data_IF_873850630749
#
_entry.id   IF_873850630749
#
_cell.length_a   1.000
_cell.length_b   1.000
_cell.length_c   1.000
_cell.angle_alpha   90.00
_cell.angle_beta   90.00
_cell.angle_gamma   90.00
#
_symmetry.space_group_name_H-M   'P 1'
#
loop_
_entity.id
_entity.type
_entity.pdbx_description
1 polymer ?
#
# COMPACT_ATOMS: atom_id res chain seq x y z
N UNK A 1 -20.31 12.11 -0.73
CA UNK A 1 -19.32 12.49 -1.27
C UNK A 1 -17.52 12.75 -0.08
N UNK A 2 -16.77 12.57 -0.74
CA UNK A 2 -16.04 12.82 0.08
C UNK A 2 -15.52 14.10 0.75
N UNK A 3 -15.07 14.43 1.88
CA UNK A 3 -14.44 15.34 2.29
C UNK A 3 -12.92 16.36 1.91
N UNK A 4 -12.23 15.21 1.52
CA UNK A 4 -11.25 15.52 1.06
C UNK A 4 -10.68 14.73 -0.08
N UNK A 5 -9.30 15.17 -0.30
CA UNK A 5 -8.60 13.89 -1.57
C UNK A 5 -8.83 12.92 -1.24
N UNK A 6 -9.06 11.86 -2.46
CA UNK A 6 -8.61 10.71 -2.69
C UNK A 6 -7.48 10.47 -3.18
N UNK A 7 -6.12 9.76 -2.61
CA UNK A 7 -5.02 9.51 -3.12
C UNK A 7 -4.42 8.37 -3.77
N UNK A 8 -5.39 7.14 -3.15
CA UNK A 8 -5.19 5.58 -3.30
C UNK A 8 -6.30 5.05 -3.83
N UNK A 9 -6.24 4.12 -4.32
CA UNK A 9 -7.45 2.96 -4.63
C UNK A 9 -6.75 1.40 -5.36
N UNK A 10 -7.87 1.12 -4.40
CA UNK A 10 -7.10 -0.38 -4.67
C UNK A 10 -8.73 -1.98 -4.76
N UNK A 11 -8.63 -2.63 -5.61
CA UNK A 11 -9.80 -3.58 -5.42
C UNK A 11 -9.53 -4.36 -4.15
N UNK A 12 -9.87 -4.87 -3.06
CA UNK A 12 -9.71 -6.04 -2.43
C UNK A 12 -11.30 -7.03 -1.99
N UNK A 13 -11.07 -7.92 -2.13
CA UNK A 13 -12.11 -8.61 -1.74
C UNK A 13 -13.30 -8.41 -2.49
N UNK A 14 -13.20 -7.88 -3.99
CA UNK A 14 -14.62 -7.76 -3.66
C UNK A 14 -14.94 -6.17 -4.05
N UNK A 15 -14.53 -5.77 -2.98
CA UNK A 15 -15.06 -4.27 -2.94
C UNK A 15 -13.96 -3.21 -3.29
N UNK A 16 -14.36 -1.91 -3.65
CA UNK A 16 -12.98 -0.48 -3.75
C UNK A 16 -12.68 0.04 -2.74
N UNK A 17 -11.48 -0.06 -2.00
CA UNK A 17 -10.77 0.89 -1.42
C UNK A 17 -10.22 2.21 -1.94
N UNK A 18 -10.55 2.94 -1.06
CA UNK A 18 -10.08 4.35 -1.32
C UNK A 18 -9.67 4.74 0.12
N UNK A 19 -7.92 5.61 -0.04
CA UNK A 19 -7.12 6.12 0.53
C UNK A 19 -7.03 7.26 0.18
N UNK A 20 -6.90 8.10 1.75
CA UNK A 20 -6.74 9.40 1.04
C UNK A 20 -6.50 10.81 2.20
N UNK A 21 -6.64 12.01 2.35
CA UNK A 21 -6.69 12.52 3.67
C UNK A 21 -8.27 13.37 4.32
N UNK A 22 -9.24 12.37 3.70
CA UNK A 22 -10.63 12.53 4.20
C UNK A 22 -10.64 11.87 5.48
N UNK A 23 -11.99 12.15 5.89
CA UNK A 23 -13.04 12.02 7.20
C UNK A 23 -14.23 10.98 6.87
N UNK A 24 -14.80 11.20 6.38
CA UNK A 24 -15.62 10.56 5.83
C UNK A 24 -15.79 10.69 4.36
N UNK A 25 -16.48 9.38 3.87
CA UNK A 25 -16.88 9.18 2.43
C UNK A 25 -17.96 8.66 2.56
N UNK A 26 -19.28 9.56 1.62
CA UNK A 26 -20.72 9.06 1.33
C UNK A 26 -21.54 9.11 2.34
N UNK A 27 -21.06 10.64 3.25
CA UNK A 27 -22.31 10.77 4.81
C UNK A 27 -21.81 9.56 5.49
N UNK A 28 -20.51 8.88 5.29
CA UNK A 28 -20.43 7.60 6.70
C UNK A 28 -18.60 8.05 7.04
N UNK A 29 -18.85 8.13 8.48
CA UNK A 29 -17.27 8.78 8.91
C UNK A 29 -16.34 7.58 8.77
N UNK A 30 -15.13 8.56 8.26
CA UNK A 30 -14.44 6.98 7.78
C UNK A 30 -12.95 7.76 7.67
N UNK A 31 -12.15 7.34 8.78
CA UNK A 31 -10.77 8.07 8.78
C UNK A 31 -9.57 7.08 7.77
N UNK A 32 -9.50 8.66 7.03
CA UNK A 32 -8.33 8.43 5.81
C UNK A 32 -8.59 7.42 4.67
N UNK A 33 -9.58 6.00 5.47
CA UNK A 33 -9.24 5.09 4.41
C UNK A 33 -10.84 4.62 4.37
N UNK A 34 -11.66 4.32 3.77
CA UNK A 34 -13.32 3.61 3.11
C UNK A 34 -13.25 2.68 2.09
N UNK A 35 -14.41 1.95 1.94
CA UNK A 35 -14.35 1.04 0.95
C UNK A 35 -16.35 0.70 0.41
N UNK A 36 -15.80 0.81 -0.16
CA UNK A 36 -17.33 1.23 -1.38
C UNK A 36 -17.75 -1.00 -1.78
N UNK A 37 -18.72 -0.88 -1.63
CA UNK A 37 -19.54 -2.58 -2.12
C UNK A 37 -20.06 -2.26 -3.65
N UNK A 38 -20.16 -2.05 -4.24
CA UNK A 38 -20.65 -1.04 -5.54
C UNK A 38 -22.10 -0.43 -5.21
N UNK A 39 -22.67 -0.16 -4.22
CA UNK A 39 -24.06 0.40 -3.29
C UNK A 39 -23.92 1.14 -2.58
N UNK A 40 -22.87 0.86 -1.44
CA UNK A 40 -22.65 1.73 -0.11
C UNK A 40 -21.37 1.98 0.23
N UNK A 41 -20.88 3.13 0.99
CA UNK A 41 -19.50 3.35 1.46
C UNK A 41 -19.81 2.68 2.95
N UNK A 42 -18.56 2.38 3.48
CA UNK A 42 -18.15 1.74 4.95
C UNK A 42 -16.68 2.17 5.34
N UNK A 43 -16.67 2.35 6.19
CA UNK A 43 -15.08 2.47 7.20
C UNK A 43 -14.23 1.38 6.97
N UNK A 44 -13.32 1.02 7.08
CA UNK A 44 -12.41 0.09 7.09
C UNK A 44 -11.63 -0.02 8.81
N UNK A 45 -12.53 -0.70 9.30
CA UNK A 45 -12.20 -0.43 11.20
C UNK A 45 -12.32 0.85 11.44
N UNK A 46 -11.73 0.92 12.32
CA UNK A 46 -11.24 2.20 13.19
C UNK A 46 -10.72 3.75 11.95
N UNK A 47 -10.25 2.97 10.73
CA UNK A 47 -9.26 3.70 9.79
C UNK A 47 -7.43 3.51 10.28
N UNK A 48 -7.19 5.37 9.86
CA UNK A 48 -5.72 5.20 10.39
C UNK A 48 -5.73 6.35 11.27
N UNK A 49 -5.04 7.16 11.50
CA UNK A 49 -4.75 8.28 12.01
C UNK A 49 -4.19 9.72 11.31
N UNK A 50 -3.64 9.39 9.96
CA UNK A 50 -3.01 10.90 9.17
C UNK A 50 -3.63 9.64 7.73
N UNK A 51 -2.90 10.49 6.59
CA UNK A 51 -3.28 10.11 4.97
C UNK A 51 -2.46 9.00 4.37
N UNK A 52 -3.48 8.39 4.03
CA UNK A 52 -3.10 7.07 3.60
C UNK A 52 -2.61 7.64 1.79
N UNK A 53 -1.75 7.78 1.83
CA UNK A 53 -1.00 7.72 0.19
C UNK A 53 -1.02 6.98 -0.75
N UNK A 54 -0.82 5.50 -0.67
CA UNK A 54 -0.88 4.32 -1.54
C UNK A 54 -1.52 3.04 -0.76
N UNK A 55 -2.41 1.98 -1.56
CA UNK A 55 -2.92 1.41 -1.09
C UNK A 55 -2.74 -0.03 -2.09
N UNK A 56 -2.20 -1.07 -1.79
CA UNK A 56 -1.87 -2.54 -2.76
C UNK A 56 -2.32 -3.40 -2.25
N UNK A 57 -2.79 -4.76 -2.91
CA UNK A 57 -2.72 -5.69 -2.89
C UNK A 57 -1.70 -7.11 -2.38
N UNK A 58 -1.51 -7.94 -1.42
CA UNK A 58 -0.62 -8.54 -1.61
C UNK A 58 -0.86 -9.88 -1.12
N UNK A 59 -0.77 -10.79 -0.77
CA UNK A 59 -0.56 -12.00 0.03
C UNK A 59 -2.21 -12.05 0.52
N UNK A 60 -3.28 -11.80 -0.24
CA UNK A 60 -4.87 -11.81 0.04
C UNK A 60 -5.54 -11.05 0.94
N UNK A 61 -4.06 -9.68 1.70
CA UNK A 61 -4.28 -8.79 2.61
C UNK A 61 -4.17 -7.32 1.40
N UNK A 62 -4.59 -6.37 2.22
CA UNK A 62 -5.02 -4.72 1.90
C UNK A 62 -3.77 -4.19 2.52
N UNK A 63 -2.79 -3.57 1.82
CA UNK A 63 -1.64 -2.97 2.21
C UNK A 63 -1.86 -1.57 2.26
N UNK A 64 -1.70 -0.66 3.40
CA UNK A 64 -1.57 0.60 3.42
C UNK A 64 -0.33 1.49 3.46
N UNK A 65 0.09 2.36 2.79
CA UNK A 65 1.40 2.90 2.58
C UNK A 65 1.20 4.79 3.03
N UNK A 66 1.41 5.32 4.00
CA UNK A 66 1.17 6.67 4.21
C UNK A 66 2.31 7.17 5.38
N UNK A 67 1.44 8.47 5.88
CA UNK A 67 2.12 9.24 6.85
C UNK A 67 1.74 8.96 8.37
N UNK A 68 0.61 7.98 8.33
CA UNK A 68 0.29 7.23 9.52
C UNK A 68 1.24 7.05 10.66
N UNK A 69 0.80 7.02 11.55
CA UNK A 69 1.47 6.01 13.20
C UNK A 69 0.53 5.30 13.56
N UNK A 70 -0.79 5.04 13.79
CA UNK A 70 -1.66 3.63 14.20
C UNK A 70 -2.93 3.39 12.98
N UNK A 71 -3.47 2.39 12.80
CA UNK A 71 -4.14 1.77 12.65
C UNK A 71 -4.94 0.89 12.93
N UNK A 72 -6.02 0.95 13.12
CA UNK A 72 -7.34 0.15 13.64
C UNK A 72 -7.14 0.27 15.55
N UNK A 73 -6.49 1.16 15.93
CA UNK A 73 -5.53 1.51 16.68
C UNK A 73 -4.46 0.74 17.81
N UNK A 74 -3.96 0.54 16.66
CA UNK A 74 -2.76 -0.60 17.50
C UNK A 74 -1.23 0.01 16.65
N UNK A 75 -0.46 0.58 17.08
CA UNK A 75 0.94 1.00 16.35
C UNK A 75 1.12 0.78 14.76
N UNK A 76 1.45 1.28 14.26
CA UNK A 76 1.52 1.07 12.77
C UNK A 76 2.37 2.11 11.84
N UNK A 77 3.45 1.80 12.16
CA UNK A 77 4.46 3.46 11.69
C UNK A 77 4.35 3.52 9.90
N UNK A 78 3.59 4.11 9.67
CA UNK A 78 3.53 4.29 7.91
C UNK A 78 3.12 3.54 7.09
N UNK A 79 3.08 1.96 7.70
CA UNK A 79 2.68 0.88 6.77
C UNK A 79 1.93 0.11 8.40
N UNK A 80 0.67 -0.66 7.36
CA UNK A 80 -0.21 -1.20 7.95
C UNK A 80 -1.37 -2.34 6.94
N UNK A 81 -1.12 -3.57 7.09
CA UNK A 81 -2.01 -4.46 6.47
C UNK A 81 -3.45 -5.09 6.96
N UNK A 82 -4.33 -5.30 6.74
CA UNK A 82 -5.88 -5.35 6.91
C UNK A 82 -6.21 -6.44 6.07
N UNK A 83 -6.67 -7.33 6.99
CA UNK A 83 -7.03 -8.63 6.30
C UNK A 83 -8.54 -9.24 6.25
N UNK A 84 -9.29 -7.97 5.87
CA UNK A 84 -10.91 -8.38 6.10
C UNK A 84 -11.60 -7.61 7.47
N UNK A 85 -10.70 -7.35 8.81
CA UNK A 85 -11.34 -7.45 9.64
C UNK A 85 -10.55 -6.80 10.91
N UNK A 86 -9.35 -6.89 10.91
CA UNK A 86 -8.47 -6.13 11.80
C UNK A 86 -7.06 -5.60 10.42
N UNK A 87 -6.64 -4.35 11.66
CA UNK A 87 -5.40 -3.71 10.90
C UNK A 87 -4.09 -4.73 11.96
N UNK A 88 -2.55 -4.64 11.23
CA UNK A 88 -1.41 -5.12 11.60
C UNK A 88 -0.55 -4.71 11.17
N UNK A 89 0.55 -4.19 11.75
CA UNK A 89 2.05 -3.30 11.47
C UNK A 89 2.76 -4.40 10.95
N UNK A 90 3.40 -3.81 9.47
CA UNK A 90 4.47 -4.39 8.99
C UNK A 90 6.07 -4.74 9.57
N UNK A 91 5.86 -5.29 10.92
CA UNK A 91 6.97 -5.11 11.72
C UNK A 91 7.22 -3.69 12.69
N UNK A 92 8.34 -3.34 12.88
CA UNK A 92 8.58 -1.79 13.10
C UNK A 92 7.79 -0.28 12.07
N UNK A 93 7.75 -0.85 11.19
CA UNK A 93 7.40 -0.30 9.81
C UNK A 93 8.15 0.63 9.41
N UNK A 94 8.27 1.88 8.80
CA UNK A 94 9.08 2.82 7.92
C UNK A 94 9.44 4.04 9.12
N UNK A 95 11.28 4.38 8.90
CA UNK A 95 11.18 5.66 9.64
C UNK A 95 10.46 7.13 8.95
N UNK A 96 9.98 6.80 7.66
CA UNK A 96 9.46 8.38 7.03
C UNK A 96 7.88 7.63 6.70
N UNK A 97 7.44 8.71 5.46
CA UNK A 97 6.35 8.03 4.76
C UNK A 97 6.90 7.20 3.56
N UNK A 98 5.50 6.10 3.28
CA UNK A 98 5.64 5.61 1.90
C UNK A 98 4.30 6.55 1.07
N UNK A 99 4.75 6.25 0.20
CA UNK A 99 4.12 6.68 -1.45
C UNK A 99 4.00 6.04 -2.26
N UNK A 100 4.56 4.81 -2.04
CA UNK A 100 4.00 4.14 -3.38
C UNK A 100 4.14 2.81 -2.72
N UNK A 101 3.02 1.67 -2.89
CA UNK A 101 3.21 0.49 -3.02
C UNK A 101 3.10 -0.57 -4.05
N UNK A 102 4.11 -1.51 -4.74
CA UNK A 102 3.69 -2.07 -5.74
C UNK A 102 4.24 -3.70 -5.65
N UNK A 103 3.34 -5.02 -6.12
CA UNK A 103 3.90 -5.90 -5.78
C UNK A 103 4.53 -6.69 -6.97
N UNK A 104 6.06 -6.99 -7.32
CA UNK A 104 6.58 -7.37 -7.98
C UNK A 104 7.66 -8.97 -7.39
N UNK A 105 7.55 -10.29 -8.54
CA UNK A 105 8.14 -10.98 -8.17
C UNK A 105 7.42 -12.05 -6.83
N UNK A 106 5.92 -11.73 -6.74
CA UNK A 106 5.58 -12.19 -5.11
C UNK A 106 6.21 -11.58 -4.36
N UNK A 107 6.74 -10.32 -3.90
CA UNK A 107 7.13 -9.16 -2.54
C UNK A 107 6.63 -8.06 -3.10
N UNK A 108 6.20 -7.30 -1.42
CA UNK A 108 5.42 -5.96 -1.87
C UNK A 108 6.95 -5.16 -2.09
N UNK A 109 6.99 -4.03 -2.77
CA UNK A 109 7.73 -3.13 -2.60
C UNK A 109 7.33 -1.73 -2.03
N UNK A 110 7.86 -1.04 -1.28
CA UNK A 110 7.83 0.09 -0.71
C UNK A 110 8.96 1.30 -1.28
N UNK A 111 8.12 2.32 -1.71
CA UNK A 111 8.88 3.33 -1.95
C UNK A 111 8.82 4.70 -1.29
N UNK A 112 9.79 5.62 -0.59
CA UNK A 112 9.06 6.86 0.12
C UNK A 112 10.13 7.52 0.40
N UNK A 113 9.88 8.58 1.38
CA UNK A 113 10.77 9.38 2.21
C UNK A 113 11.91 8.37 3.19
N UNK A 114 11.86 7.50 3.29
CA UNK A 114 12.09 6.80 4.75
C UNK A 114 13.66 6.11 3.92
N UNK A 115 14.50 5.79 5.35
CA UNK A 115 15.92 5.79 5.62
C UNK A 115 15.79 4.21 6.05
N UNK A 116 15.06 3.53 6.75
CA UNK A 116 14.90 2.59 7.35
C UNK A 116 13.43 1.99 7.45
N UNK A 117 13.63 0.39 7.05
CA UNK A 117 12.26 -0.14 7.03
C UNK A 117 12.75 -1.52 8.20
N UNK A 118 12.13 -1.67 8.68
CA UNK A 118 12.14 -2.99 9.96
C UNK A 118 13.17 -3.35 10.99
N UNK A 119 14.20 -1.78 11.17
CA UNK A 119 15.56 -1.79 11.49
C UNK A 119 16.20 -1.98 10.23
N UNK A 120 15.92 -2.26 9.18
CA UNK A 120 16.53 -2.64 8.18
C UNK A 120 17.10 -1.33 7.50
N UNK A 121 18.18 -0.69 7.36
CA UNK A 121 18.62 0.06 6.50
C UNK A 121 18.47 0.19 5.14
N UNK A 122 17.16 0.97 4.44
CA UNK A 122 17.11 1.01 3.55
C UNK A 122 16.99 2.92 2.74
N UNK A 123 17.65 2.72 1.82
CA UNK A 123 17.29 3.88 1.16
C UNK A 123 16.43 4.40 0.27
N UNK A 124 15.26 4.98 0.82
CA UNK A 124 14.04 5.14 -0.09
C UNK A 124 13.07 4.00 -0.35
N UNK A 125 13.87 2.40 -0.82
CA UNK A 125 13.13 1.84 -1.30
C UNK A 125 13.40 0.45 -0.28
N UNK A 126 12.29 -0.42 -0.36
CA UNK A 126 12.80 -1.06 0.62
C UNK A 126 11.61 -2.75 0.23
N UNK A 127 11.65 -3.77 0.01
CA UNK A 127 10.65 -4.75 -0.05
C UNK A 127 10.35 -5.62 1.41
N UNK A 128 9.01 -6.45 1.24
CA UNK A 128 8.27 -6.66 2.39
C UNK A 128 7.97 -8.29 2.05
N UNK A 129 8.53 -9.32 2.22
CA UNK A 129 7.82 -11.18 2.01
C UNK A 129 7.37 -11.60 2.37
N UNK A 130 6.43 -10.37 3.32
CA UNK A 130 5.05 -11.22 4.31
C UNK A 130 5.19 -11.26 5.60
N UNK A 131 6.60 -11.27 6.35
CA UNK A 131 7.00 -11.11 7.47
C UNK A 131 8.24 -10.31 7.77
N UNK A 132 9.32 -9.94 6.75
CA UNK A 132 10.11 -9.36 7.35
C UNK A 132 10.53 -8.43 6.17
N UNK A 133 11.14 -6.97 6.07
CA UNK A 133 11.80 -6.08 5.32
C UNK A 133 13.06 -6.51 5.03
N UNK A 134 13.37 -5.78 3.96
CA UNK A 134 14.85 -6.10 3.29
C UNK A 134 15.28 -5.19 2.13
N UNK A 135 16.49 -4.79 2.36
CA UNK A 135 16.84 -3.31 1.30
C UNK A 135 16.44 -3.74 -0.13
N UNK A 136 16.60 -3.24 -1.38
CA UNK A 136 16.51 -3.08 -2.57
C UNK A 136 18.08 -2.79 -2.95
N UNK A 137 19.15 -3.40 -2.78
CA UNK A 137 20.79 -2.90 -3.51
C UNK A 137 20.83 -1.43 -2.39
N UNK A 138 21.40 -0.97 -2.92
CA UNK A 138 21.81 0.80 -2.66
C UNK A 138 20.66 1.15 -1.79
N UNK A 139 19.70 1.39 -2.78
CA UNK A 139 18.24 1.99 -2.42
C UNK A 139 18.55 3.27 -3.57
N UNK A 140 17.55 4.39 -3.73
CA UNK A 140 17.28 5.39 -4.14
C UNK A 140 18.04 6.96 -3.43
N UNK A 141 18.16 7.76 -4.38
CA UNK A 141 18.78 9.10 -3.72
C UNK A 141 17.91 9.79 -3.12
N UNK A 142 16.70 9.92 -3.51
CA UNK A 142 15.78 11.02 -3.29
C UNK A 142 14.35 10.33 -2.82
N UNK A 143 13.57 10.74 -2.57
CA UNK A 143 12.03 9.87 -2.29
C UNK A 143 11.29 9.39 -3.70
N UNK A 144 10.97 8.24 -3.68
CA UNK A 144 9.69 7.79 -4.11
C UNK A 144 9.05 8.10 -4.63
N UNK A 145 8.33 8.59 -5.17
CA UNK A 145 7.08 8.86 -5.32
C UNK A 145 6.02 7.81 -5.80
N UNK A 146 6.52 6.94 -6.58
CA UNK A 146 5.50 6.14 -7.14
C UNK A 146 6.38 4.83 -7.89
N UNK A 147 5.61 3.79 -8.20
CA UNK A 147 6.56 2.52 -8.57
C UNK A 147 5.64 1.96 -9.35
N UNK A 148 6.38 1.14 -10.34
CA UNK A 148 5.15 0.81 -11.60
C UNK A 148 5.67 -0.70 -12.02
N UNK A 149 5.05 -1.63 -12.26
CA UNK A 149 5.81 -2.91 -12.48
C UNK A 149 5.39 -3.40 -14.01
N UNK A 150 6.72 -3.39 -14.73
CA UNK A 150 7.13 -4.05 -15.99
C UNK A 150 7.40 -5.24 -16.00
N UNK A 151 6.48 -6.16 -16.62
CA UNK A 151 6.54 -7.46 -17.10
C UNK A 151 7.28 -7.08 -18.60
N UNK A 152 8.12 -7.41 -18.99
CA UNK A 152 8.76 -7.40 -20.35
C UNK A 152 8.01 -7.99 -21.16
N UNK A 153 7.85 -7.86 -22.68
CA UNK A 153 7.18 -8.93 -23.41
C UNK A 153 8.23 -10.41 -23.47
N UNK A 154 7.53 -11.71 -23.15
CA UNK A 154 8.76 -12.71 -23.40
C UNK A 154 8.34 -12.36 -25.11
N UNK A 155 9.15 -12.84 -26.06
CA UNK A 155 9.75 -12.55 -27.22
C UNK A 155 8.94 -14.51 -27.34
N UNK A 156 7.65 -14.43 -27.57
CA UNK A 156 6.93 -16.21 -28.45
C UNK A 156 7.38 -16.12 -30.09
N UNK A 157 8.48 -16.56 -30.08
CA UNK A 157 9.03 -17.36 -31.29
C UNK A 157 7.67 -17.49 -32.38
N UNK A 158 7.60 -16.76 -33.56
CA UNK A 158 6.65 -17.07 -34.09
C UNK A 158 7.47 -18.51 -35.09
N UNK A 159 6.74 -19.66 -34.89
CA UNK A 159 6.76 -21.10 -35.21
C UNK A 159 6.08 -20.69 -36.74
N UNK A 160 6.43 -20.05 -37.68
CA UNK A 160 5.70 -19.91 -39.45
C UNK A 160 6.10 -21.78 -40.08
N UNK A 161 4.87 -22.33 -39.83
CA UNK A 161 4.74 -23.63 -40.96
C UNK A 161 4.60 -23.07 -42.09
N UNK A 162 5.75 -23.41 -42.87
CA UNK A 162 5.62 -22.89 -44.20
C UNK A 162 4.49 -24.72 -45.06
N UNK A 163 3.42 -24.66 -45.58
CA UNK A 163 3.06 -25.93 -46.57
C UNK A 163 3.77 -25.63 -47.76
#
# INVERSE_FOLDING_TARGET
>A
MANNSVLALAVYNGELYVGGTFTSAGGVSANHIAKWNGTNWSAVGSGVDETVYTLAVYNNELYAGGFFITAGGTSANRTAKWNGTNWSALGSGTSASVRALSVYNGELYAGGAFTSAGGVSANRIAKWNGTNWSAVSSGISDTVYTLAVYNGLAQEWITVFIL
#
